data_IF_180805565030
#
_entry.id   IF_180805565030
#
_cell.length_a   1.000
_cell.length_b   1.000
_cell.length_c   1.000
_cell.angle_alpha   90.00
_cell.angle_beta   90.00
_cell.angle_gamma   90.00
#
_symmetry.space_group_name_H-M   'P 1'
#
loop_
_entity.id
_entity.type
_entity.pdbx_description
1 polymer ?
#
# COMPACT_ATOMS: atom_id res chain seq x y z
N UNK A 1 -71.71 -24.82 -66.11
CA UNK A 1 -72.94 -24.04 -64.94
C UNK A 1 -72.57 -24.76 -63.61
N UNK A 2 -71.17 -24.18 -63.26
CA UNK A 2 -71.14 -24.58 -61.78
C UNK A 2 -71.15 -23.44 -60.84
N UNK A 3 -71.70 -23.61 -59.47
CA UNK A 3 -71.87 -22.40 -58.67
C UNK A 3 -70.44 -22.36 -58.05
N UNK A 4 -69.69 -21.95 -57.78
CA UNK A 4 -68.44 -21.87 -56.71
C UNK A 4 -69.31 -21.53 -55.44
N UNK A 5 -69.32 -22.61 -54.12
CA UNK A 5 -69.27 -22.00 -52.76
C UNK A 5 -68.21 -21.19 -52.00
N UNK A 6 -68.17 -19.37 -51.61
CA UNK A 6 -67.49 -18.83 -50.93
C UNK A 6 -67.48 -19.35 -49.53
N UNK A 7 -66.26 -20.20 -48.98
CA UNK A 7 -66.19 -20.19 -47.45
C UNK A 7 -65.31 -18.79 -47.05
N UNK A 8 -66.62 -19.25 -46.16
CA UNK A 8 -66.33 -17.46 -45.09
C UNK A 8 -65.42 -17.89 -44.01
N UNK A 9 -64.08 -17.64 -44.13
CA UNK A 9 -63.29 -18.36 -42.80
C UNK A 9 -63.23 -16.85 -41.44
N UNK A 10 -64.03 -17.68 -40.79
CA UNK A 10 -63.99 -16.84 -39.14
C UNK A 10 -62.45 -16.37 -39.01
N UNK A 11 -62.47 -15.72 -39.18
CA UNK A 11 -60.89 -14.62 -38.17
C UNK A 11 -61.33 -14.82 -36.55
N UNK A 12 -60.89 -15.63 -35.88
CA UNK A 12 -60.88 -15.67 -34.43
C UNK A 12 -60.22 -14.28 -33.67
N UNK A 13 -61.02 -13.72 -32.68
CA UNK A 13 -60.28 -12.15 -32.65
C UNK A 13 -59.46 -12.94 -31.50
N UNK A 14 -58.38 -13.57 -31.18
CA UNK A 14 -57.45 -14.02 -30.49
C UNK A 14 -55.76 -12.79 -30.68
N UNK A 15 -55.99 -11.79 -29.84
CA UNK A 15 -54.63 -11.72 -29.07
C UNK A 15 -54.32 -10.38 -28.45
N UNK A 16 -56.08 -9.42 -28.70
CA UNK A 16 -55.72 -8.44 -27.86
C UNK A 16 -55.83 -8.05 -26.38
N UNK A 17 -56.12 -9.02 -25.58
CA UNK A 17 -55.92 -9.52 -23.95
C UNK A 17 -54.80 -9.66 -23.52
N UNK A 18 -54.43 -10.74 -23.83
CA UNK A 18 -52.56 -11.28 -23.75
C UNK A 18 -51.64 -10.18 -24.12
N UNK A 19 -51.76 -9.48 -25.31
CA UNK A 19 -50.77 -8.09 -25.44
C UNK A 19 -50.83 -7.19 -24.21
N UNK A 20 -51.84 -6.65 -23.88
CA UNK A 20 -52.14 -5.90 -22.22
C UNK A 20 -52.31 -6.72 -21.29
N UNK A 21 -51.79 -7.69 -21.27
CA UNK A 21 -52.00 -8.27 -19.43
C UNK A 21 -50.28 -8.41 -19.49
N UNK A 22 -49.04 -9.16 -20.68
CA UNK A 22 -47.87 -9.09 -20.77
C UNK A 22 -47.53 -7.54 -20.36
N UNK A 23 -47.91 -6.38 -21.23
CA UNK A 23 -47.47 -5.22 -21.06
C UNK A 23 -47.52 -4.67 -19.47
N UNK A 24 -48.08 -5.02 -18.87
CA UNK A 24 -48.79 -4.27 -17.82
C UNK A 24 -47.68 -5.18 -16.89
N UNK A 25 -47.24 -6.64 -17.05
CA UNK A 25 -46.47 -7.10 -15.98
C UNK A 25 -45.10 -6.69 -16.37
N UNK A 26 -44.60 -6.46 -17.32
CA UNK A 26 -43.31 -5.35 -17.93
C UNK A 26 -43.50 -4.57 -17.50
N UNK A 27 -44.16 -3.24 -17.66
CA UNK A 27 -43.98 -2.33 -16.67
C UNK A 27 -43.92 -2.65 -14.98
N UNK A 28 -44.46 -3.25 -14.54
CA UNK A 28 -43.99 -3.31 -13.24
C UNK A 28 -42.77 -4.16 -12.84
N UNK A 29 -41.86 -5.12 -13.49
CA UNK A 29 -41.01 -5.80 -13.21
C UNK A 29 -40.34 -4.66 -13.77
N UNK A 30 -40.43 -3.58 -14.84
CA UNK A 30 -39.22 -2.41 -15.36
C UNK A 30 -38.94 -1.56 -13.67
N UNK A 31 -39.99 -1.05 -13.38
CA UNK A 31 -39.96 -0.38 -12.23
C UNK A 31 -39.75 -0.74 -10.81
N UNK A 32 -39.89 -2.22 -10.58
CA UNK A 32 -39.29 -3.12 -9.24
C UNK A 32 -37.90 -3.10 -9.99
N UNK A 33 -36.95 -3.53 -11.18
CA UNK A 33 -35.88 -3.43 -11.40
C UNK A 33 -35.12 -1.94 -10.84
N UNK A 34 -36.04 -1.10 -11.70
CA UNK A 34 -35.47 0.57 -11.51
C UNK A 34 -35.41 0.59 -9.42
N UNK A 35 -36.34 0.57 -8.75
CA UNK A 35 -36.37 0.39 -7.48
C UNK A 35 -35.62 -0.58 -6.84
N UNK A 36 -35.11 -1.82 -6.64
CA UNK A 36 -34.18 -2.46 -6.09
C UNK A 36 -32.72 -1.68 -7.06
N UNK A 37 -32.40 -1.49 -8.46
CA UNK A 37 -31.33 -1.01 -8.87
C UNK A 37 -31.07 0.64 -7.86
N UNK A 38 -31.65 1.52 -8.02
CA UNK A 38 -31.89 2.57 -6.69
C UNK A 38 -31.12 2.05 -5.47
N UNK A 39 -31.99 1.35 -5.05
CA UNK A 39 -32.21 0.76 -3.97
C UNK A 39 -30.53 0.22 -3.14
N UNK A 40 -29.95 -0.20 -4.24
CA UNK A 40 -28.63 -1.00 -4.79
C UNK A 40 -27.48 -0.05 -4.62
N UNK A 41 -27.82 1.08 -5.21
CA UNK A 41 -27.11 1.68 -5.66
C UNK A 41 -26.60 3.21 -4.51
N UNK A 42 -28.07 3.55 -3.97
CA UNK A 42 -27.70 4.22 -2.15
C UNK A 42 -27.15 3.46 -1.48
N UNK A 43 -26.95 2.10 -1.29
CA UNK A 43 -26.75 1.16 -0.46
C UNK A 43 -25.46 1.21 -0.93
N UNK A 44 -24.49 0.84 -1.86
CA UNK A 44 -22.93 1.13 -2.39
C UNK A 44 -22.53 2.50 -2.10
N UNK A 45 -23.59 3.70 -2.84
CA UNK A 45 -22.46 4.85 -2.16
C UNK A 45 -22.63 4.76 0.13
N UNK A 46 -24.06 4.59 0.35
CA UNK A 46 -23.37 4.56 1.56
C UNK A 46 -22.63 3.72 2.65
N UNK A 47 -21.96 2.88 2.04
CA UNK A 47 -21.26 1.59 2.67
C UNK A 47 -19.87 2.42 1.89
N UNK A 48 -19.65 3.02 0.84
CA UNK A 48 -18.59 3.26 0.32
C UNK A 48 -17.92 4.62 1.23
N UNK A 49 -19.48 5.45 1.60
CA UNK A 49 -19.00 6.80 2.30
C UNK A 49 -17.80 5.82 3.72
N UNK A 50 -19.23 5.42 4.55
CA UNK A 50 -18.68 4.91 5.91
C UNK A 50 -17.32 4.46 5.47
N UNK A 51 -16.64 3.77 4.52
CA UNK A 51 -15.41 2.94 4.42
C UNK A 51 -14.30 3.82 4.02
N UNK A 52 -14.87 5.04 3.52
CA UNK A 52 -13.84 6.52 3.40
C UNK A 52 -13.96 7.21 4.50
N UNK A 53 -14.43 7.42 5.84
CA UNK A 53 -14.38 7.38 6.77
C UNK A 53 -13.72 7.28 7.54
N UNK A 54 -14.39 5.31 7.57
CA UNK A 54 -13.45 4.76 8.14
C UNK A 54 -11.20 5.08 7.81
N UNK A 55 -11.49 4.90 6.71
CA UNK A 55 -9.93 5.29 6.23
C UNK A 55 -9.19 6.60 6.70
N UNK A 56 -10.05 7.36 6.59
CA UNK A 56 -9.88 8.79 7.18
C UNK A 56 -10.02 9.11 8.62
N UNK A 57 -10.09 8.16 9.55
CA UNK A 57 -10.08 7.78 11.13
C UNK A 57 -8.71 8.42 11.15
N UNK A 58 -8.64 9.18 12.41
CA UNK A 58 -7.60 9.43 13.59
C UNK A 58 -7.04 8.33 13.90
N UNK A 59 -5.83 7.98 13.72
CA UNK A 59 -4.55 6.91 14.22
C UNK A 59 -4.58 7.76 15.77
N UNK A 60 -4.53 6.87 16.61
CA UNK A 60 -4.44 7.19 17.95
C UNK A 60 -2.88 6.70 18.41
N UNK A 61 -1.93 7.56 18.75
CA UNK A 61 -0.58 6.91 19.50
C UNK A 61 -0.70 6.74 21.07
N UNK A 62 -1.37 5.42 21.38
CA UNK A 62 -1.25 5.32 22.38
C UNK A 62 -0.18 4.81 22.94
N UNK A 63 1.23 4.96 22.47
CA UNK A 63 2.22 5.53 23.48
C UNK A 63 2.76 6.79 23.02
N UNK A 64 2.81 7.44 23.84
CA UNK A 64 2.59 8.58 24.13
C UNK A 64 4.15 9.26 23.58
N UNK A 65 4.67 9.32 22.24
CA UNK A 65 6.25 10.00 21.91
C UNK A 65 6.26 10.94 22.78
N UNK A 66 7.47 12.06 23.22
CA UNK A 66 7.43 13.44 23.73
C UNK A 66 6.88 14.27 22.96
N UNK A 67 5.66 14.24 22.02
CA UNK A 67 4.94 15.10 21.47
C UNK A 67 3.61 14.66 22.01
N UNK A 68 3.38 14.71 23.03
CA UNK A 68 2.15 14.92 23.85
C UNK A 68 1.52 16.12 23.71
N UNK A 69 0.50 16.10 23.32
CA UNK A 69 -0.58 17.73 23.19
C UNK A 69 -0.19 19.00 23.98
N UNK A 70 0.07 18.72 24.99
CA UNK A 70 0.85 19.81 25.70
C UNK A 70 2.78 20.34 24.82
N UNK A 71 2.61 19.41 23.97
CA UNK A 71 4.04 19.73 23.70
C UNK A 71 3.55 19.99 21.70
N UNK A 72 2.57 19.50 21.56
CA UNK A 72 2.36 20.15 20.31
C UNK A 72 1.79 21.37 20.48
N UNK A 73 1.32 22.28 21.61
CA UNK A 73 0.89 23.21 22.20
C UNK A 73 2.16 24.10 22.13
N UNK A 74 3.31 23.36 22.32
CA UNK A 74 4.77 23.78 22.57
C UNK A 74 5.29 24.66 21.02
N UNK A 75 4.86 25.02 20.01
CA UNK A 75 5.33 25.81 19.25
C UNK A 75 6.81 25.41 18.38
N UNK A 76 7.11 24.50 18.52
CA UNK A 76 8.60 23.57 18.04
C UNK A 76 8.21 23.39 15.92
N UNK A 77 6.65 23.54 15.73
CA UNK A 77 6.37 23.47 14.19
C UNK A 77 6.36 24.87 14.00
N UNK A 78 5.57 25.69 14.67
CA UNK A 78 5.48 27.22 14.19
C UNK A 78 6.95 27.96 12.95
N UNK A 79 6.57 28.34 12.05
CA UNK A 79 7.50 29.13 11.64
C UNK A 79 7.86 30.27 12.81
N UNK A 80 8.79 30.18 13.63
CA UNK A 80 9.41 31.17 14.45
C UNK A 80 10.33 32.09 14.14
N UNK A 81 10.09 33.17 14.05
CA UNK A 81 11.11 34.32 13.64
C UNK A 81 12.18 33.93 14.44
N UNK A 82 12.61 33.58 15.55
CA UNK A 82 13.68 33.17 16.58
C UNK A 82 14.28 31.57 16.07
N UNK A 83 13.47 30.77 15.43
CA UNK A 83 13.68 29.40 16.00
C UNK A 83 14.87 28.67 14.73
N UNK A 84 15.70 29.14 15.58
CA UNK A 84 17.03 28.42 14.90
C UNK A 84 16.96 26.96 15.38
N UNK A 85 16.42 26.45 15.08
CA UNK A 85 16.25 24.73 14.96
C UNK A 85 17.75 24.79 13.22
N UNK A 86 18.82 24.28 13.60
CA UNK A 86 19.68 24.27 12.96
C UNK A 86 19.70 22.58 13.08
N UNK A 87 19.88 22.60 11.66
CA UNK A 87 19.77 21.01 10.95
C UNK A 87 21.07 20.65 10.62
N UNK A 88 22.08 20.08 10.86
CA UNK A 88 23.10 19.96 9.78
C UNK A 88 23.77 21.71 9.91
N UNK A 89 23.28 22.12 8.75
CA UNK A 89 24.05 23.77 8.66
C UNK A 89 22.95 24.48 8.07
N UNK A 90 21.57 24.18 7.70
CA UNK A 90 20.68 24.70 7.39
C UNK A 90 19.29 24.88 7.96
N UNK A 91 19.19 26.19 8.65
CA UNK A 91 17.78 26.64 9.21
C UNK A 91 16.49 26.63 8.36
N UNK A 92 15.74 26.45 9.07
CA UNK A 92 13.93 26.51 7.97
C UNK A 92 14.01 27.49 7.29
N UNK A 93 14.06 28.68 7.75
CA UNK A 93 14.39 29.93 6.91
C UNK A 93 15.64 29.87 5.46
N UNK A 94 16.21 29.33 5.46
CA UNK A 94 16.84 28.73 5.00
C UNK A 94 16.86 27.64 3.41
N UNK A 95 16.64 26.98 4.04
CA UNK A 95 15.55 25.66 3.24
C UNK A 95 14.58 26.46 2.69
N UNK A 96 13.79 27.34 3.29
CA UNK A 96 12.36 27.96 2.78
C UNK A 96 12.93 29.13 1.55
N UNK A 97 13.69 29.78 1.99
CA UNK A 97 14.86 30.74 0.94
C UNK A 97 15.23 30.04 0.11
N UNK A 98 15.45 29.22 -0.25
CA UNK A 98 15.99 28.52 -1.22
C UNK A 98 15.22 27.85 -2.30
N UNK A 99 13.65 27.53 -1.94
CA UNK A 99 12.48 26.73 -2.55
C UNK A 99 12.51 26.49 -3.77
N UNK A 100 13.20 27.84 -4.58
CA UNK A 100 13.14 28.10 -6.15
C UNK A 100 14.72 27.22 -7.00
N UNK A 101 15.21 26.35 -6.04
CA UNK A 101 16.52 25.04 -6.00
C UNK A 101 15.68 23.74 -5.86
N UNK A 102 14.62 24.13 -4.97
CA UNK A 102 14.19 22.25 -4.85
C UNK A 102 13.67 21.69 -6.39
N UNK A 103 15.00 20.52 -6.26
CA UNK A 103 14.44 19.80 -7.31
C UNK A 103 13.21 18.47 -7.26
N UNK A 104 12.19 18.46 -8.28
CA UNK A 104 11.28 17.91 -7.99
C UNK A 104 11.44 16.16 -8.31
N UNK A 105 11.25 15.31 -7.06
CA UNK A 105 11.08 13.79 -7.62
C UNK A 105 9.83 13.63 -7.72
N UNK A 106 8.49 13.92 -7.64
CA UNK A 106 7.40 13.31 -8.01
C UNK A 106 6.18 14.01 -7.10
N UNK A 107 4.93 13.62 -7.61
CA UNK A 107 3.77 13.70 -7.11
C UNK A 107 2.89 12.57 -6.50
N UNK A 108 2.46 12.87 -5.55
CA UNK A 108 1.22 11.41 -5.42
C UNK A 108 0.05 12.63 -4.58
N UNK A 109 -0.80 11.68 -4.17
CA UNK A 109 -2.07 11.77 -3.88
C UNK A 109 -1.97 12.73 -2.41
N UNK A 110 -1.44 12.62 -1.56
CA UNK A 110 -0.96 13.45 -0.49
C UNK A 110 -0.06 14.96 -0.53
N UNK A 111 0.60 15.08 -1.44
CA UNK A 111 1.72 15.55 -1.93
C UNK A 111 2.37 15.94 -2.59
N UNK A 112 3.27 16.67 -2.79
CA UNK A 112 4.75 16.90 -4.11
C UNK A 112 5.88 16.70 -2.88
N UNK A 113 6.95 15.74 -3.51
CA UNK A 113 7.95 15.61 -3.36
C UNK A 113 9.22 16.24 -3.65
N UNK A 114 10.24 17.31 -3.37
CA UNK A 114 11.28 17.62 -3.83
C UNK A 114 12.89 17.24 -3.02
N UNK A 115 14.08 17.67 -4.07
CA UNK A 115 14.99 17.00 -3.37
C UNK A 115 15.76 18.64 -2.90
N UNK A 116 16.51 18.68 -1.79
CA UNK A 116 17.16 19.89 -1.58
C UNK A 116 18.71 19.69 -0.99
N UNK A 117 19.86 19.75 -1.44
CA UNK A 117 21.16 19.51 -0.40
C UNK A 117 21.03 18.54 1.00
N UNK A 118 20.83 17.13 0.17
CA UNK A 118 20.84 16.15 0.64
C UNK A 118 19.60 15.82 1.48
N UNK A 119 18.59 16.50 1.19
CA UNK A 119 17.09 16.85 1.67
C UNK A 119 15.82 15.91 1.13
N UNK A 120 15.07 15.03 1.18
CA UNK A 120 13.58 14.90 0.84
C UNK A 120 12.55 16.11 1.97
N UNK A 121 11.93 16.53 0.58
CA UNK A 121 11.25 17.44 1.13
C UNK A 121 9.79 17.23 0.73
N UNK A 122 8.93 16.43 1.51
CA UNK A 122 7.50 16.32 1.03
C UNK A 122 7.03 17.07 1.99
N UNK A 123 5.84 18.06 0.33
CA UNK A 123 4.96 19.17 0.61
C UNK A 123 3.60 18.46 0.62
N UNK A 124 2.67 19.13 1.37
CA UNK A 124 1.28 18.04 2.11
C UNK A 124 0.43 19.21 1.35
N UNK A 125 -0.81 18.79 0.21
CA UNK A 125 -1.82 19.34 0.04
C UNK A 125 -2.56 19.60 0.73
N UNK A 126 -2.81 21.17 1.31
CA UNK A 126 -4.01 21.65 2.41
C UNK A 126 -5.31 20.85 2.07
N UNK A 127 -5.68 21.34 1.29
CA UNK A 127 -7.27 21.68 1.11
C UNK A 127 -8.04 20.65 0.80
N UNK A 128 -7.32 19.39 0.57
CA UNK A 128 -8.55 18.46 -0.15
C UNK A 128 -8.02 17.09 0.20
N UNK A 129 -7.43 16.96 1.53
CA UNK A 129 -6.98 15.59 2.57
C UNK A 129 -7.36 15.85 3.55
N UNK A 130 -7.93 15.09 4.80
CA UNK A 130 -7.75 15.18 5.55
C UNK A 130 -6.39 14.47 6.64
N UNK A 131 -5.60 15.12 7.20
CA UNK A 131 -4.77 14.41 7.74
C UNK A 131 -5.46 13.47 8.80
N UNK A 132 -4.82 12.32 8.97
CA UNK A 132 -4.94 11.33 9.59
C UNK A 132 -5.17 11.71 11.03
N UNK A 133 -4.70 12.52 11.75
CA UNK A 133 -4.29 12.79 12.93
C UNK A 133 -5.10 14.13 12.90
N UNK A 134 -6.44 13.81 12.50
CA UNK A 134 -7.54 14.90 12.74
C UNK A 134 -8.09 14.42 14.64
N UNK A 135 -7.55 16.35 15.13
CA UNK A 135 -8.17 16.37 16.50
C UNK A 135 -9.44 17.24 16.40
N UNK A 136 -10.49 16.83 17.02
CA UNK A 136 -11.92 17.29 16.85
C UNK A 136 -11.66 18.70 17.02
N UNK A 137 -12.28 19.78 16.77
CA UNK A 137 -12.31 21.01 16.89
C UNK A 137 -11.12 21.52 17.08
N UNK A 138 -10.27 21.17 16.64
CA UNK A 138 -8.95 21.92 16.76
C UNK A 138 -8.81 22.73 15.53
N UNK A 139 -8.00 23.79 15.39
CA UNK A 139 -7.54 24.23 14.61
C UNK A 139 -6.54 24.25 13.02
N UNK A 140 -6.81 24.42 11.89
CA UNK A 140 -6.27 23.45 10.74
C UNK A 140 -4.66 23.49 11.32
N UNK A 141 -4.34 24.26 11.80
CA UNK A 141 -2.64 24.20 12.49
C UNK A 141 -1.89 23.35 13.58
N UNK A 142 -3.25 22.21 13.55
CA UNK A 142 -3.12 21.64 15.28
C UNK A 142 -3.29 20.05 14.08
N UNK A 143 -3.69 20.13 13.30
CA UNK A 143 -3.77 19.06 12.30
C UNK A 143 -2.68 18.85 11.38
N UNK A 144 -1.91 17.83 11.60
CA UNK A 144 -0.73 17.32 10.84
C UNK A 144 -0.97 15.92 10.49
N UNK A 145 -0.32 15.52 9.43
CA UNK A 145 0.47 14.22 8.59
C UNK A 145 0.52 13.20 9.71
N UNK A 146 -0.47 11.93 9.26
CA UNK A 146 0.14 10.77 10.78
C UNK A 146 1.54 9.98 10.33
N UNK A 147 2.35 10.21 8.96
CA UNK A 147 3.79 10.52 8.51
C UNK A 147 4.53 10.99 9.23
N UNK A 148 4.25 12.47 10.22
CA UNK A 148 5.25 12.80 10.64
C UNK A 148 4.71 12.29 12.11
N UNK A 149 4.23 12.41 12.86
CA UNK A 149 3.98 11.14 14.45
C UNK A 149 4.60 10.09 14.35
N UNK A 150 4.57 9.11 13.18
CA UNK A 150 4.15 7.63 13.05
C UNK A 150 6.52 7.59 13.12
N UNK A 151 6.75 8.81 11.91
CA UNK A 151 8.24 8.64 11.71
C UNK A 151 9.14 9.05 12.77
N UNK A 152 8.22 10.03 14.14
CA UNK A 152 8.99 10.84 14.85
C UNK A 152 9.05 9.50 15.84
N UNK A 153 8.39 8.55 16.35
CA UNK A 153 7.94 6.83 16.88
C UNK A 153 9.11 6.59 16.90
N UNK A 154 9.10 5.95 15.09
CA UNK A 154 9.83 4.74 14.90
C UNK A 154 10.91 5.06 14.33
N UNK A 155 11.17 6.12 13.66
CA UNK A 155 12.63 6.73 12.91
C UNK A 155 13.37 7.62 13.62
N UNK A 156 12.92 8.12 14.70
CA UNK A 156 13.85 9.22 15.53
C UNK A 156 13.83 10.18 14.51
N UNK A 157 14.59 11.95 15.57
CA UNK A 157 15.28 12.15 14.72
C UNK A 157 16.76 12.18 14.51
N UNK A 158 16.98 12.67 13.16
CA UNK A 158 18.19 11.97 12.21
C UNK A 158 19.53 12.68 13.14
N UNK A 159 19.30 13.27 13.83
CA UNK A 159 20.35 13.99 15.02
C UNK A 159 20.90 13.22 16.13
N UNK A 160 19.27 12.47 16.36
CA UNK A 160 19.77 11.57 17.80
C UNK A 160 20.03 10.40 17.35
N UNK A 161 20.69 9.96 17.47
CA UNK A 161 21.68 8.42 17.36
C UNK A 161 20.91 7.76 18.64
N UNK A 162 20.85 8.24 19.88
CA UNK A 162 20.55 7.20 20.75
C UNK A 162 18.45 6.72 20.77
N UNK A 163 18.18 7.59 19.61
CA UNK A 163 16.47 7.01 19.15
C UNK A 163 16.44 6.38 17.91
N UNK A 164 17.15 6.47 17.41
CA UNK A 164 17.45 5.55 15.94
C UNK A 164 17.57 3.71 16.22
N UNK A 165 16.38 3.24 15.98
CA UNK A 165 16.24 2.02 15.80
C UNK A 165 17.05 1.12 14.33
N UNK A 166 17.43 1.95 13.64
CA UNK A 166 18.20 2.21 11.95
C UNK A 166 17.52 1.48 11.80
N UNK A 167 15.94 0.67 11.51
CA UNK A 167 15.33 0.18 10.46
C UNK A 167 14.16 1.43 9.66
N UNK A 168 13.76 2.25 10.48
CA UNK A 168 12.58 3.21 9.85
C UNK A 168 13.43 4.29 9.27
N UNK A 169 13.20 5.25 8.12
CA UNK A 169 13.73 6.43 7.65
C UNK A 169 13.25 7.12 8.87
N UNK A 170 14.41 7.80 9.47
CA UNK A 170 14.56 8.94 10.76
C UNK A 170 13.96 9.90 9.87
N UNK A 171 13.13 10.84 10.97
CA UNK A 171 13.17 12.78 10.11
C UNK A 171 14.41 13.71 10.43
N UNK A 172 14.03 14.23 9.12
CA UNK A 172 15.05 15.36 9.31
C UNK A 172 14.40 16.68 9.96
N UNK A 173 13.75 16.74 9.86
CA UNK A 173 12.61 18.43 10.50
C UNK A 173 11.18 17.96 9.93
N UNK A 174 10.08 19.19 10.41
CA UNK A 174 9.20 19.30 9.99
C UNK A 174 8.44 20.43 10.17
N UNK A 175 7.87 21.55 9.37
CA UNK A 175 7.40 22.51 10.01
C UNK A 175 6.26 22.58 9.01
N UNK A 176 5.62 23.95 9.10
CA UNK A 176 4.63 24.67 8.19
C UNK A 176 5.20 25.72 8.00
N UNK A 177 4.74 26.06 6.55
CA UNK A 177 5.02 27.12 5.83
C UNK A 177 4.70 28.79 6.16
N UNK A 178 5.55 29.51 5.74
CA UNK A 178 4.92 31.06 6.38
C UNK A 178 3.29 31.11 5.73
N UNK A 179 2.40 31.63 6.52
CA UNK A 179 1.10 32.45 6.07
C UNK A 179 1.00 33.61 5.11
N UNK A 180 2.37 33.85 4.99
CA UNK A 180 2.61 35.31 4.35
C UNK A 180 2.91 34.79 2.64
N UNK A 181 2.97 33.76 2.27
CA UNK A 181 3.39 33.49 1.16
C UNK A 181 2.34 32.67 0.61
N UNK A 182 0.74 32.56 1.22
CA UNK A 182 -0.09 31.40 0.54
C UNK A 182 -0.87 30.92 1.54
N UNK A 183 -1.06 29.41 1.34
CA UNK A 183 -2.04 28.52 2.35
C UNK A 183 -0.86 28.04 2.78
N UNK A 184 -0.96 28.03 4.03
CA UNK A 184 0.18 27.42 4.97
C UNK A 184 0.32 25.82 4.56
N UNK A 185 1.17 25.09 4.48
CA UNK A 185 1.01 23.88 3.95
C UNK A 185 2.45 23.71 5.08
N UNK A 186 2.11 21.50 5.51
CA UNK A 186 3.07 20.99 6.54
C UNK A 186 4.09 20.31 5.38
N UNK A 187 5.48 20.59 5.83
CA UNK A 187 6.60 20.05 5.11
C UNK A 187 7.02 19.08 6.25
N UNK A 188 7.34 17.90 5.69
CA UNK A 188 7.85 16.70 5.88
C UNK A 188 9.72 16.62 5.72
N UNK A 189 10.46 16.51 6.24
CA UNK A 189 12.07 16.61 5.60
C UNK A 189 12.77 15.40 6.50
N UNK A 190 13.73 14.36 5.31
CA UNK A 190 13.66 12.81 5.37
C UNK A 190 15.33 13.16 4.54
N UNK A 191 16.31 12.33 5.17
CA UNK A 191 17.49 12.31 4.61
C UNK A 191 17.35 11.65 3.37
N UNK A 192 18.18 12.58 2.11
CA UNK A 192 17.75 11.57 1.11
C UNK A 192 18.75 10.23 0.85
N UNK A 193 18.44 9.48 0.50
CA UNK A 193 18.64 8.01 0.44
C UNK A 193 19.22 7.99 -1.21
N UNK A 194 20.72 8.52 -1.90
CA UNK A 194 21.22 8.23 -2.89
C UNK A 194 21.04 6.87 -3.30
N UNK A 195 21.23 5.62 -2.94
CA UNK A 195 20.84 4.13 -3.18
C UNK A 195 19.27 3.72 -3.54
N UNK A 196 18.63 4.58 -3.31
CA UNK A 196 17.14 4.36 -3.60
C UNK A 196 16.34 3.45 -3.00
N UNK A 197 15.22 3.02 -3.87
CA UNK A 197 14.54 1.81 -2.91
C UNK A 197 15.34 0.47 -3.43
N UNK A 198 13.91 -0.58 -3.20
CA UNK A 198 14.58 -1.72 -3.64
C UNK A 198 14.09 -2.02 -5.01
N UNK A 199 13.48 -1.24 -5.65
CA UNK A 199 13.22 -1.33 -7.18
C UNK A 199 14.07 -0.64 -8.02
N UNK A 200 14.53 0.54 -7.19
CA UNK A 200 16.29 1.04 -8.26
C UNK A 200 17.06 -0.23 -8.01
N UNK A 201 17.24 -0.96 -6.67
CA UNK A 201 18.07 -1.85 -6.70
C UNK A 201 18.02 -3.08 -7.58
N UNK A 202 16.64 -3.22 -7.87
CA UNK A 202 16.80 -4.49 -8.69
C UNK A 202 17.05 -3.93 -10.34
N UNK A 203 16.66 -2.98 -9.98
CA UNK A 203 16.98 -2.71 -11.69
C UNK A 203 18.31 -2.43 -11.93
N UNK A 204 19.35 -1.70 -11.02
CA UNK A 204 20.82 -1.72 -11.18
C UNK A 204 21.39 -3.16 -10.79
N UNK A 205 20.41 -4.29 -10.30
CA UNK A 205 21.14 -5.21 -10.30
C UNK A 205 21.17 -6.15 -11.92
N UNK A 206 19.77 -6.40 -12.12
CA UNK A 206 19.65 -6.25 -13.46
C UNK A 206 20.19 -6.06 -14.91
N UNK A 207 20.43 -5.00 -14.71
CA UNK A 207 21.37 -4.32 -15.92
C UNK A 207 23.06 -3.95 -15.21
N UNK A 208 23.67 -4.72 -14.15
CA UNK A 208 24.59 -4.77 -14.33
C UNK A 208 26.26 -5.73 -14.85
N UNK A 209 25.27 -6.48 -15.80
CA UNK A 209 25.78 -7.39 -16.61
C UNK A 209 26.40 -8.90 -16.22
N UNK A 210 25.67 -8.45 -14.70
CA UNK A 210 26.47 -10.00 -14.19
C UNK A 210 25.06 -10.87 -14.04
N UNK A 211 25.02 -12.04 -14.01
CA UNK A 211 23.73 -12.85 -14.26
C UNK A 211 23.61 -13.53 -12.77
N UNK A 212 22.67 -12.85 -12.23
CA UNK A 212 22.40 -13.55 -10.54
C UNK A 212 21.12 -14.40 -10.74
N UNK A 213 21.36 -15.44 -10.17
CA UNK A 213 20.34 -16.44 -10.15
C UNK A 213 19.57 -15.95 -8.89
N UNK A 214 18.35 -16.18 -8.43
CA UNK A 214 17.48 -16.01 -7.63
C UNK A 214 17.89 -16.53 -6.13
N UNK A 215 18.40 -17.58 -6.03
CA UNK A 215 19.43 -18.07 -5.17
C UNK A 215 20.52 -17.58 -4.54
N UNK A 216 21.47 -16.73 -5.75
CA UNK A 216 22.23 -15.55 -5.40
C UNK A 216 21.93 -14.58 -4.38
N UNK A 217 21.06 -13.67 -4.81
CA UNK A 217 20.27 -12.74 -4.56
C UNK A 217 19.56 -13.13 -3.19
N UNK A 218 19.09 -14.52 -3.18
CA UNK A 218 18.58 -14.72 -1.68
C UNK A 218 19.28 -14.87 -0.34
N UNK A 219 20.31 -15.31 -1.00
CA UNK A 219 22.00 -15.58 0.18
C UNK A 219 22.35 -14.35 0.13
N UNK A 220 22.09 -13.22 -0.35
CA UNK A 220 22.70 -12.13 -0.38
C UNK A 220 21.87 -11.30 1.29
N UNK A 221 21.20 -11.57 0.22
CA UNK A 221 19.68 -10.09 0.99
C UNK A 221 19.06 -10.62 1.73
N UNK A 222 19.01 -11.99 1.92
CA UNK A 222 17.91 -12.94 3.29
C UNK A 222 18.41 -12.19 4.41
N UNK A 223 19.47 -11.82 4.91
CA UNK A 223 19.74 -11.03 6.03
C UNK A 223 18.95 -9.33 6.57
N UNK A 224 18.73 -9.23 5.04
CA UNK A 224 17.75 -7.61 5.35
C UNK A 224 16.99 -7.94 5.38
N UNK A 225 15.77 -9.25 5.06
CA UNK A 225 14.73 -9.30 5.08
C UNK A 225 14.19 -9.67 6.54
N UNK A 226 14.99 -10.68 7.09
CA UNK A 226 15.39 -10.57 8.14
C UNK A 226 15.42 -9.60 8.84
N UNK A 227 15.78 -8.34 9.22
CA UNK A 227 15.82 -7.30 9.91
C UNK A 227 14.53 -6.79 9.89
N UNK A 228 13.69 -6.49 8.37
CA UNK A 228 12.83 -5.90 8.53
C UNK A 228 12.10 -6.69 9.04
N UNK A 229 11.97 -8.07 9.27
CA UNK A 229 10.56 -8.52 10.04
C UNK A 229 10.69 -8.34 11.49
N UNK A 230 12.27 -7.73 12.21
CA UNK A 230 12.56 -7.82 13.46
C UNK A 230 11.92 -6.28 13.79
N UNK A 231 12.05 -4.94 12.63
CA UNK A 231 11.65 -3.92 12.53
C UNK A 231 10.06 -3.63 12.59
N UNK A 232 9.28 -4.54 11.57
CA UNK A 232 7.85 -5.10 12.01
C UNK A 232 7.36 -5.56 13.22
N UNK A 233 8.21 -6.33 13.91
CA UNK A 233 8.10 -7.12 15.50
C UNK A 233 7.82 -5.78 16.22
N UNK A 234 8.83 -5.14 16.14
CA UNK A 234 8.66 -3.71 17.09
C UNK A 234 7.95 -2.94 16.93
N UNK A 235 7.53 -2.48 15.54
CA UNK A 235 5.92 -1.81 15.09
C UNK A 235 4.90 -2.62 15.36
N UNK A 236 4.85 -3.37 15.64
CA UNK A 236 3.00 -4.59 15.59
C UNK A 236 3.62 -4.89 17.09
N UNK A 237 4.45 -5.31 18.01
CA UNK A 237 4.49 -5.67 19.23
C UNK A 237 4.50 -4.72 20.22
N UNK A 238 5.59 -4.08 20.19
CA UNK A 238 6.22 -2.35 20.64
C UNK A 238 5.18 -1.26 20.61
N UNK A 239 4.67 -0.85 19.71
CA UNK A 239 4.53 0.44 19.66
C UNK A 239 2.75 -0.05 19.27
N UNK A 240 2.49 -0.93 19.26
CA UNK A 240 0.96 -0.94 18.38
C UNK A 240 0.19 -0.97 17.33
N UNK A 241 1.48 -0.62 16.15
CA UNK A 241 0.78 -0.11 14.94
C UNK A 241 1.24 -1.06 13.92
N UNK A 242 0.56 -1.25 12.78
CA UNK A 242 1.00 -1.80 11.38
C UNK A 242 0.96 -0.60 10.43
N UNK A 243 2.01 -1.09 9.45
CA UNK A 243 2.32 -0.23 8.14
C UNK A 243 1.55 0.14 7.40
N UNK A 244 0.36 -1.19 6.87
CA UNK A 244 -0.47 -0.87 6.18
C UNK A 244 0.00 -0.96 4.35
N UNK A 245 1.47 -0.17 3.84
CA UNK A 245 1.33 -0.07 2.75
C UNK A 245 3.10 -0.24 2.65
N UNK A 246 3.13 -1.62 3.01
CA UNK A 246 4.52 -2.24 2.75
C UNK A 246 4.51 -2.70 0.64
N UNK A 247 5.45 -1.72 0.23
CA UNK A 247 5.55 -2.58 -1.27
C UNK A 247 6.92 -1.89 -1.52
N UNK A 248 7.86 -2.49 -2.09
CA UNK A 248 9.44 -2.58 -2.57
C UNK A 248 9.18 -0.93 -2.84
N UNK A 249 8.61 0.09 -3.30
CA UNK A 249 8.80 1.29 -3.28
C UNK A 249 9.12 2.14 -2.19
N UNK A 250 8.67 1.73 -0.85
CA UNK A 250 8.50 2.12 0.74
C UNK A 250 10.01 1.52 1.39
N UNK A 251 10.41 0.28 0.43
CA UNK A 251 11.70 -0.05 1.23
C UNK A 251 13.17 0.25 0.61
N UNK A 252 13.79 1.37 1.30
CA UNK A 252 15.29 1.83 1.21
C UNK A 252 16.25 1.26 1.51
N UNK A 253 17.22 1.65 0.87
CA UNK A 253 18.54 1.05 1.07
C UNK A 253 19.24 2.45 1.94
N UNK A 254 19.80 2.01 3.39
CA UNK A 254 20.26 3.54 4.04
C UNK A 254 21.83 3.75 3.88
N UNK A 255 22.65 2.86 2.66
CA UNK A 255 23.90 3.13 2.84
C UNK A 255 24.08 4.30 2.61
N UNK A 256 24.95 5.16 3.14
CA UNK A 256 25.56 6.33 2.60
C UNK A 256 26.10 6.68 0.84
N UNK A 257 27.04 5.51 0.21
CA UNK A 257 27.44 5.36 -0.99
C UNK A 257 25.87 5.18 -1.81
N UNK A 258 26.29 5.53 -3.02
CA UNK A 258 25.87 5.44 -4.65
C UNK A 258 25.43 3.67 -4.95
N UNK A 259 24.78 3.71 -5.57
CA UNK A 259 24.71 1.76 -5.89
C UNK A 259 25.82 1.41 -6.69
N UNK A 260 26.87 2.68 -7.54
CA UNK A 260 28.24 2.33 -8.30
C UNK A 260 28.93 2.03 -7.91
N UNK A 261 29.37 1.84 -6.21
CA UNK A 261 30.39 1.88 -5.21
C UNK A 261 30.14 0.34 -4.47
N UNK A 262 30.45 -0.56 -4.74
CA UNK A 262 30.07 -2.12 -4.60
C UNK A 262 30.66 -2.28 -2.52
N UNK A 263 29.34 -1.63 -2.33
CA UNK A 263 28.62 -2.21 -1.24
C UNK A 263 27.63 -2.05 -0.88
N UNK A 264 26.76 -3.29 -1.82
CA UNK A 264 25.45 -3.22 -1.85
C UNK A 264 24.92 -3.51 -1.04
N UNK A 265 24.20 -2.68 -0.16
CA UNK A 265 24.03 -2.00 1.22
C UNK A 265 23.05 -3.07 1.65
N UNK A 266 23.44 -3.95 2.47
CA UNK A 266 22.28 -5.23 2.80
C UNK A 266 21.55 -4.17 4.61
N UNK A 267 21.47 -3.03 4.52
CA UNK A 267 20.99 -2.49 5.48
C UNK A 267 19.57 -1.27 4.41
N UNK A 268 18.09 -2.35 5.00
CA UNK A 268 17.13 -1.87 4.15
C UNK A 268 16.19 -1.42 5.36
N UNK A 269 15.97 0.17 5.10
CA UNK A 269 14.89 0.58 6.10
C UNK A 269 13.41 0.56 5.29
N UNK A 270 12.64 0.81 6.52
CA UNK A 270 10.77 0.92 5.73
C UNK A 270 10.47 2.17 6.06
N UNK A 271 9.79 3.30 5.03
CA UNK A 271 9.70 4.13 4.82
C UNK A 271 8.15 4.54 4.76
N UNK A 272 7.73 5.85 4.55
CA UNK A 272 6.34 6.26 4.17
C UNK A 272 5.44 5.39 5.21
N UNK A 273 5.11 6.24 6.35
CA UNK A 273 4.45 5.46 7.23
C UNK A 273 2.99 6.52 7.58
N UNK A 274 2.81 6.98 6.24
CA UNK A 274 1.62 7.63 5.89
C UNK A 274 0.42 7.08 6.59
N UNK A 275 0.50 5.73 5.96
CA UNK A 275 -0.56 4.87 6.37
C UNK A 275 -0.47 3.85 7.63
N UNK A 276 0.17 4.28 8.60
CA UNK A 276 0.55 3.82 10.20
C UNK A 276 -0.78 3.62 11.11
N UNK A 277 -1.32 2.35 11.41
CA UNK A 277 -2.56 2.51 11.50
C UNK A 277 -2.57 1.97 12.97
N UNK A 278 -3.28 2.08 14.11
CA UNK A 278 -3.78 0.93 15.29
C UNK A 278 -4.11 -0.31 14.46
N UNK A 279 -3.65 -1.76 15.06
CA UNK A 279 -4.54 -2.76 14.20
C UNK A 279 -5.99 -2.95 14.54
N UNK A 280 -6.96 -2.49 15.57
CA UNK A 280 -8.52 -2.37 15.30
C UNK A 280 -8.75 -0.75 14.84
N UNK A 281 -8.22 -0.11 14.26
CA UNK A 281 -8.46 1.02 13.75
C UNK A 281 -9.84 0.45 12.60
N UNK A 282 -10.70 1.08 12.53
CA UNK A 282 -11.91 0.92 11.44
C UNK A 282 -11.41 0.80 10.41
N UNK A 283 -10.49 1.89 9.81
CA UNK A 283 -10.42 1.22 8.13
C UNK A 283 -9.89 -0.55 7.87
N UNK A 284 -9.84 -1.49 8.87
CA UNK A 284 -9.18 -2.71 8.96
C UNK A 284 -10.74 -3.49 8.55
N UNK A 285 -11.55 -2.87 9.38
CA UNK A 285 -13.09 -4.08 8.88
C UNK A 285 -13.77 -2.95 8.00
N UNK A 286 -13.30 -2.16 7.02
CA UNK A 286 -13.91 -1.82 5.86
C UNK A 286 -13.93 -2.41 4.25
N UNK A 287 -15.19 -2.65 3.82
CA UNK A 287 -14.49 -2.57 2.44
C UNK A 287 -13.70 -2.21 1.92
N UNK A 288 -13.03 -1.02 1.53
CA UNK A 288 -12.06 -0.11 1.02
C UNK A 288 -10.70 -1.63 1.57
N UNK A 289 -10.35 -1.60 2.58
CA UNK A 289 -9.82 -2.37 2.89
C UNK A 289 -9.36 -4.03 2.27
N UNK A 290 -10.72 -4.46 2.73
CA UNK A 290 -10.99 -6.44 2.49
C UNK A 290 -10.98 -6.68 1.10
N UNK A 291 -12.14 -6.17 0.59
CA UNK A 291 -12.77 -6.01 -0.64
C UNK A 291 -12.10 -5.23 -2.05
N UNK A 292 -12.04 -4.40 -1.56
CA UNK A 292 -11.09 -3.34 -2.66
C UNK A 292 -9.79 -3.64 -2.52
N UNK A 293 -9.10 -3.75 -1.50
CA UNK A 293 -7.64 -3.78 -1.06
C UNK A 293 -6.93 -5.27 -1.36
N UNK A 294 -7.81 -6.12 -1.27
CA UNK A 294 -7.39 -7.63 -1.34
C UNK A 294 -6.94 -7.67 0.31
N UNK A 295 -6.70 -6.85 0.62
CA UNK A 295 -6.07 -7.07 2.43
C UNK A 295 -6.76 -8.26 3.07
N UNK A 296 -5.24 -8.36 4.25
CA UNK A 296 -6.31 -9.47 5.00
C UNK A 296 -6.46 -8.64 6.04
N UNK A 297 -7.80 -9.55 6.78
CA UNK A 297 -8.80 -8.52 8.00
C UNK A 297 -7.43 -8.17 8.84
N UNK A 298 -5.83 -9.28 9.23
CA UNK A 298 -5.10 -9.04 10.61
C UNK A 298 -4.62 -8.25 10.07
N UNK A 299 -4.40 -6.67 10.17
CA UNK A 299 -3.40 -5.96 9.48
C UNK A 299 -2.05 -6.43 10.00
N UNK A 300 -1.13 -6.91 10.82
CA UNK A 300 -0.13 -7.55 11.27
C UNK A 300 0.49 -8.56 10.31
N UNK A 301 -0.17 -9.55 10.27
CA UNK A 301 -0.27 -10.60 9.30
C UNK A 301 -0.29 -10.45 8.15
N UNK A 302 -0.51 -8.96 7.32
CA UNK A 302 -1.07 -8.63 6.30
C UNK A 302 0.35 -7.40 6.23
N UNK A 303 0.91 -7.01 6.87
CA UNK A 303 2.40 -6.41 6.15
C UNK A 303 2.91 -7.53 6.58
N UNK A 304 3.57 -8.45 7.24
CA UNK A 304 4.27 -9.82 7.14
C UNK A 304 3.95 -10.14 5.61
N UNK A 305 2.86 -10.45 4.99
CA UNK A 305 2.43 -10.89 4.08
C UNK A 305 3.66 -9.68 2.61
N UNK A 306 2.78 -8.90 2.81
CA UNK A 306 3.38 -7.74 2.16
C UNK A 306 4.88 -7.55 1.67
N UNK A 307 5.11 -7.57 3.06
CA UNK A 307 6.68 -7.81 3.34
C UNK A 307 7.29 -8.84 2.34
N UNK A 308 7.04 -10.06 2.37
CA UNK A 308 7.62 -11.35 1.80
C UNK A 308 7.26 -10.63 0.47
N UNK A 309 6.08 -10.50 0.26
CA UNK A 309 5.49 -10.17 -1.40
C UNK A 309 6.68 -9.20 -2.01
N UNK A 310 7.14 -8.29 -1.58
CA UNK A 310 8.22 -6.99 -1.75
C UNK A 310 9.29 -7.61 -2.11
N UNK A 311 9.85 -8.89 -1.24
CA UNK A 311 11.14 -9.59 -1.36
C UNK A 311 11.13 -10.12 -2.67
N UNK A 312 9.98 -11.33 -2.75
CA UNK A 312 10.01 -12.10 -3.56
C UNK A 312 10.28 -10.89 -4.96
N UNK A 313 9.05 -9.99 -5.26
CA UNK A 313 8.95 -9.09 -6.43
C UNK A 313 10.72 -8.53 -6.95
N UNK A 314 10.83 -7.96 -5.34
CA UNK A 314 12.60 -7.57 -5.69
C UNK A 314 13.60 -8.76 -6.39
N UNK A 315 13.47 -10.14 -5.85
CA UNK A 315 14.14 -11.09 -6.43
C UNK A 315 13.82 -11.10 -7.73
N UNK A 316 12.50 -11.33 -8.04
CA UNK A 316 11.55 -11.68 -9.74
C UNK A 316 12.62 -10.61 -10.64
N UNK A 317 12.47 -8.97 -9.66
CA UNK A 317 12.75 -8.20 -10.58
C UNK A 317 14.78 -8.31 -11.37
N UNK A 318 15.32 -8.30 -10.09
CA UNK A 318 16.73 -8.35 -10.43
C UNK A 318 17.08 -9.60 -11.25
N UNK A 319 16.59 -10.59 -11.03
CA UNK A 319 17.24 -11.78 -12.23
C UNK A 319 16.91 -11.69 -13.78
N UNK A 320 18.03 -11.87 -14.66
CA UNK A 320 18.08 -12.17 -15.87
C UNK A 320 16.72 -13.07 -16.79
N UNK A 321 16.40 -13.90 -15.94
CA UNK A 321 15.71 -15.21 -16.46
C UNK A 321 14.35 -15.20 -15.43
N UNK A 322 13.46 -14.08 -15.89
CA UNK A 322 12.12 -14.27 -15.16
C UNK A 322 10.94 -15.57 -15.32
N UNK A 323 11.46 -16.42 -16.12
CA UNK A 323 10.71 -17.45 -16.67
C UNK A 323 11.03 -18.45 -15.98
N UNK A 324 12.75 -18.56 -15.79
CA UNK A 324 12.97 -20.09 -15.16
C UNK A 324 12.40 -19.40 -13.55
N UNK A 325 12.44 -18.61 -12.84
CA UNK A 325 11.90 -17.52 -11.58
C UNK A 325 10.62 -18.09 -11.61
N UNK A 326 9.56 -17.95 -12.31
CA UNK A 326 8.33 -18.12 -12.52
C UNK A 326 7.72 -19.31 -12.27
N UNK A 327 8.93 -20.08 -13.26
CA UNK A 327 8.43 -22.15 -12.42
C UNK A 327 9.22 -22.31 -11.56
N UNK A 328 10.19 -21.78 -10.72
CA UNK A 328 10.72 -22.23 -9.34
C UNK A 328 10.04 -21.99 -7.93
N UNK A 329 9.17 -20.48 -8.19
CA UNK A 329 8.29 -19.94 -7.67
C UNK A 329 7.18 -21.23 -7.25
N UNK A 330 6.62 -21.63 -8.60
CA UNK A 330 5.51 -22.52 -8.44
C UNK A 330 5.93 -24.14 -7.56
N UNK A 331 6.95 -24.25 -8.37
CA UNK A 331 7.86 -25.79 -7.63
C UNK A 331 8.09 -25.75 -6.48
N UNK A 332 8.15 -24.31 -5.66
CA UNK A 332 8.33 -24.33 -4.05
C UNK A 332 9.67 -25.24 -3.69
N UNK A 333 10.82 -25.47 -4.02
CA UNK A 333 12.19 -25.86 -3.60
C UNK A 333 12.88 -24.91 -3.43
N UNK A 334 13.21 -23.84 -3.85
CA UNK A 334 13.80 -23.01 -3.38
C UNK A 334 13.62 -22.14 -2.22
N UNK A 335 14.54 -22.12 -1.35
CA UNK A 335 14.34 -20.91 0.03
C UNK A 335 13.53 -19.97 0.02
N UNK A 336 13.15 -18.97 -0.79
CA UNK A 336 12.73 -18.48 -0.86
C UNK A 336 11.14 -18.55 -1.41
N UNK A 337 11.19 -19.13 -2.32
CA UNK A 337 9.81 -19.74 -2.40
C UNK A 337 9.32 -20.72 -1.39
N UNK A 338 9.89 -21.50 -0.89
CA UNK A 338 9.14 -22.31 0.10
C UNK A 338 9.27 -21.48 1.60
N UNK A 339 9.50 -19.95 1.63
CA UNK A 339 9.47 -19.00 2.62
C UNK A 339 7.71 -18.51 2.32
N UNK A 340 8.18 -17.79 1.29
CA UNK A 340 6.71 -17.00 1.01
C UNK A 340 5.72 -18.23 0.95
N UNK A 341 5.81 -19.46 0.47
CA UNK A 341 4.61 -20.50 0.66
C UNK A 341 3.59 -20.74 1.55
N UNK A 342 4.78 -21.18 2.83
CA UNK A 342 4.53 -21.43 3.96
C UNK A 342 4.00 -20.64 5.05
N UNK A 343 4.01 -19.21 4.59
CA UNK A 343 3.60 -17.83 5.26
C UNK A 343 2.37 -17.45 4.66
N UNK A 344 2.09 -17.65 3.25
CA UNK A 344 0.99 -17.20 2.70
C UNK A 344 -0.02 -18.22 3.02
N UNK A 345 0.23 -19.85 3.03
CA UNK A 345 -0.52 -20.71 3.60
C UNK A 345 -0.58 -20.87 5.35
N UNK A 346 -0.06 -20.46 5.73
CA UNK A 346 -0.21 -19.98 7.32
C UNK A 346 -1.25 -18.66 7.86
N UNK A 347 -1.56 -18.02 6.43
CA UNK A 347 -2.41 -16.85 6.83
C UNK A 347 -4.01 -16.76 7.66
N UNK A 348 -4.31 -18.36 7.36
CA UNK A 348 -5.37 -18.67 8.33
C UNK A 348 -5.41 -19.18 9.79
N UNK A 349 -4.15 -19.35 9.98
CA UNK A 349 -3.96 -19.83 11.68
C UNK A 349 -3.22 -18.74 11.94
N UNK A 350 -3.60 -18.46 13.56
CA UNK A 350 -2.73 -17.13 14.16
C UNK A 350 -1.52 -17.37 14.05
N UNK A 351 -0.75 -18.26 13.26
CA UNK A 351 0.73 -18.45 13.51
C UNK A 351 1.78 -17.26 12.83
N UNK A 352 1.42 -17.10 11.79
CA UNK A 352 2.30 -15.93 11.05
C UNK A 352 1.82 -14.54 11.94
N UNK A 353 2.89 -14.46 12.01
CA UNK A 353 3.40 -13.11 12.61
C UNK A 353 5.06 -12.74 12.36
N UNK A 354 5.40 -11.16 12.13
CA UNK A 354 7.09 -11.04 12.38
C UNK A 354 7.64 -12.13 12.81
N UNK A 355 7.80 -12.19 14.01
CA UNK A 355 8.30 -13.29 15.04
C UNK A 355 8.81 -14.27 14.25
N UNK A 356 7.47 -14.99 14.00
CA UNK A 356 7.46 -16.36 13.30
C UNK A 356 7.95 -16.58 11.75
N UNK A 357 7.61 -15.43 11.60
CA UNK A 357 8.24 -15.20 9.72
C UNK A 357 9.87 -14.89 9.56
N UNK A 358 10.49 -14.74 10.55
CA UNK A 358 11.89 -14.39 11.27
C UNK A 358 12.27 -15.61 11.05
N UNK A 359 11.68 -16.21 12.27
CA UNK A 359 12.13 -17.99 12.82
C UNK A 359 11.82 -18.57 11.49
N UNK A 360 11.24 -18.61 10.98
CA UNK A 360 11.07 -19.68 9.50
C UNK A 360 11.81 -19.30 8.33
N UNK A 361 12.38 -17.95 8.43
CA UNK A 361 13.35 -17.05 7.43
C UNK A 361 14.65 -17.95 7.44
N UNK A 362 15.20 -17.61 9.03
CA UNK A 362 16.55 -18.09 9.36
C UNK A 362 16.54 -19.51 9.37
N UNK A 363 15.50 -20.60 9.46
CA UNK A 363 15.37 -22.02 9.22
C UNK A 363 15.25 -22.58 7.42
N UNK A 364 15.25 -21.24 6.97
CA UNK A 364 15.20 -22.00 5.55
C UNK A 364 16.56 -21.02 5.12
N UNK A 365 17.60 -21.18 5.30
CA UNK A 365 18.49 -20.42 4.67
C UNK A 365 19.07 -20.93 4.09
N UNK A 366 19.31 -20.19 2.74
CA UNK A 366 19.53 -20.63 1.41
C UNK A 366 20.77 -20.67 1.43
N UNK A 367 22.20 -20.82 2.02
CA UNK A 367 22.90 -21.15 1.83
C UNK A 367 23.56 -22.75 2.41
N UNK A 368 22.29 -23.38 2.78
CA UNK A 368 22.51 -24.82 3.31
C UNK A 368 21.68 -25.37 1.75
N UNK A 369 22.57 -26.43 1.93
CA UNK A 369 21.44 -27.47 0.24
C UNK A 369 21.04 -28.23 0.98
N UNK A 370 19.42 -28.20 0.58
CA UNK A 370 18.62 -28.60 1.04
C UNK A 370 18.32 -29.89 0.37
N UNK A 371 18.55 -31.17 1.37
CA UNK A 371 18.58 -32.55 0.54
C UNK A 371 17.16 -33.14 1.16
N UNK A 372 16.65 -32.51 1.49
CA UNK A 372 15.18 -32.68 2.70
C UNK A 372 14.09 -32.11 1.22
N UNK A 373 13.66 -33.19 0.66
CA UNK A 373 12.73 -32.77 -0.43
C UNK A 373 11.29 -32.84 0.04
N UNK A 374 11.00 -33.19 1.31
CA UNK A 374 9.64 -33.62 1.93
C UNK A 374 8.65 -32.58 2.16
N UNK A 375 9.35 -31.15 2.02
CA UNK A 375 8.22 -29.95 1.97
C UNK A 375 7.92 -29.49 0.69
N UNK A 376 8.08 -29.65 -0.41
CA UNK A 376 8.19 -29.43 -1.84
C UNK A 376 6.88 -29.11 -2.19
N UNK A 377 5.34 -29.33 -1.55
CA UNK A 377 4.30 -29.65 -2.70
C UNK A 377 4.44 -28.94 -3.83
N UNK A 378 4.73 -28.98 -4.90
CA UNK A 378 4.41 -28.52 -5.93
C UNK A 378 3.23 -27.84 -6.63
N UNK A 379 3.12 -26.70 -6.45
CA UNK A 379 1.41 -26.09 -6.56
C UNK A 379 1.18 -26.35 -8.28
N UNK A 380 0.30 -26.43 -8.24
CA UNK A 380 -0.73 -26.42 -9.98
C UNK A 380 -0.48 -25.42 -10.17
N UNK A 381 -0.10 -24.38 -10.79
CA UNK A 381 -0.48 -23.20 -11.36
C UNK A 381 -1.89 -23.27 -12.41
N UNK A 382 -2.32 -24.22 -12.55
CA UNK A 382 -3.52 -24.45 -13.14
C UNK A 382 -4.58 -24.59 -12.15
N UNK A 383 -4.39 -24.96 -11.02
CA UNK A 383 -5.53 -24.90 -10.10
C UNK A 383 -6.22 -23.17 -9.59
N UNK A 384 -5.57 -22.12 -10.45
CA UNK A 384 -6.49 -20.77 -10.21
C UNK A 384 -7.00 -20.62 -11.10
N UNK A 385 -7.04 -21.25 -12.58
CA UNK A 385 -7.65 -20.62 -13.78
C UNK A 385 -8.74 -21.33 -14.34
N UNK A 386 -9.75 -20.07 -14.79
CA UNK A 386 -10.86 -20.87 -15.37
C UNK A 386 -10.28 -21.63 -16.59
N UNK A 387 -10.86 -22.47 -17.34
CA UNK A 387 -10.41 -23.41 -18.30
C UNK A 387 -10.68 -22.76 -19.62
N UNK A 388 -11.43 -21.98 -19.47
CA UNK A 388 -11.47 -20.91 -20.72
C UNK A 388 -9.91 -20.44 -21.37
N UNK A 389 -9.89 -19.55 -19.93
CA UNK A 389 -8.11 -18.66 -20.09
C UNK A 389 -7.23 -19.97 -20.83
N UNK A 390 -7.29 -21.08 -20.14
CA UNK A 390 -6.11 -22.29 -20.75
C UNK A 390 -5.74 -22.49 -22.44
N UNK A 391 -7.12 -22.23 -23.22
CA UNK A 391 -7.44 -22.72 -24.18
C UNK A 391 -6.98 -21.44 -25.02
N UNK A 392 -6.85 -20.02 -24.56
CA UNK A 392 -6.14 -18.83 -25.26
C UNK A 392 -4.72 -18.64 -24.80
N UNK A 393 -3.97 -19.15 -24.11
CA UNK A 393 -2.98 -18.50 -23.37
C UNK A 393 -1.85 -19.97 -23.43
N UNK A 394 -0.47 -19.54 -23.52
CA UNK A 394 0.47 -20.14 -23.50
C UNK A 394 1.09 -20.64 -21.83
N UNK A 395 1.74 -21.71 -21.90
CA UNK A 395 2.17 -22.43 -20.18
C UNK A 395 2.63 -21.22 -19.64
N UNK A 396 3.80 -20.52 -20.36
CA UNK A 396 4.49 -19.94 -19.62
C UNK A 396 3.96 -18.85 -19.18
N UNK A 397 3.15 -17.70 -19.91
CA UNK A 397 2.16 -16.61 -19.68
C UNK A 397 0.91 -17.51 -18.59
N UNK A 398 0.46 -18.35 -18.29
CA UNK A 398 -0.63 -19.00 -17.45
C UNK A 398 0.75 -18.62 -16.19
N UNK A 399 1.49 -19.44 -16.42
CA UNK A 399 2.71 -19.45 -14.83
C UNK A 399 2.92 -17.91 -14.86
N UNK A 400 3.57 -17.14 -15.27
CA UNK A 400 3.81 -15.68 -15.24
C UNK A 400 2.88 -14.80 -14.78
N UNK A 401 1.68 -15.03 -15.01
CA UNK A 401 0.40 -13.98 -14.78
C UNK A 401 -0.13 -14.59 -13.51
N UNK A 402 0.08 -15.93 -13.06
CA UNK A 402 -0.31 -16.68 -11.83
C UNK A 402 0.47 -15.95 -10.62
N UNK A 403 2.19 -16.07 -11.15
CA UNK A 403 3.01 -15.09 -10.63
C UNK A 403 2.43 -13.78 -9.92
N UNK A 404 2.27 -12.86 -11.01
CA UNK A 404 1.64 -11.55 -11.02
C UNK A 404 0.61 -11.58 -9.76
N UNK A 405 -0.64 -12.50 -10.04
CA UNK A 405 -1.84 -12.46 -9.03
C UNK A 405 -1.18 -13.11 -7.55
N UNK A 406 -0.62 -13.87 -7.37
CA UNK A 406 0.10 -14.00 -6.16
C UNK A 406 0.96 -12.98 -5.32
N UNK A 407 1.60 -12.40 -6.06
CA UNK A 407 2.91 -11.44 -5.79
C UNK A 407 2.13 -10.07 -5.30
N UNK A 408 1.12 -9.84 -6.44
CA UNK A 408 0.10 -8.61 -6.60
C UNK A 408 0.01 -7.98 -4.76
N UNK A 409 0.53 -6.45 -4.78
CA UNK A 409 0.44 -6.12 -3.57
C UNK A 409 -0.91 -4.96 -3.73
N UNK A 410 -0.86 -4.45 -4.84
CA UNK A 410 -1.96 -2.82 -4.41
C UNK A 410 -3.57 -3.49 -5.35
N UNK A 411 -4.52 -3.07 -5.46
CA UNK A 411 -5.54 -3.14 -6.03
C UNK A 411 -5.11 -3.05 -7.71
N UNK A 412 -5.82 -3.64 -8.34
CA UNK A 412 -5.77 -3.02 -9.69
C UNK A 412 -6.51 -1.92 -10.22
N UNK A 413 -5.62 -1.21 -11.38
CA UNK A 413 -5.81 -0.23 -11.60
C UNK A 413 -7.83 0.27 -12.09
N UNK A 414 -8.51 -0.68 -12.36
CA UNK A 414 -9.75 -0.73 -12.54
C UNK A 414 -10.65 -0.43 -11.05
N UNK A 415 -9.72 -1.21 -10.23
CA UNK A 415 -10.48 -0.95 -8.76
C UNK A 415 -10.36 0.87 -8.24
N UNK A 416 -8.94 1.13 -8.52
CA UNK A 416 -8.37 2.69 -7.81
C UNK A 416 -9.29 3.16 -9.19
N UNK A 417 -9.92 3.17 -10.47
CA UNK A 417 -10.80 4.30 -11.56
C UNK A 417 -12.05 4.04 -10.75
N UNK A 418 -12.52 2.89 -9.86
CA UNK A 418 -14.38 3.09 -9.73
C UNK A 418 -14.01 3.78 -8.82
N UNK A 419 -12.92 4.27 -7.41
CA UNK A 419 -13.02 4.91 -6.28
C UNK A 419 -12.78 6.43 -6.66
N UNK A 420 -12.64 6.66 -7.61
CA UNK A 420 -12.43 8.09 -8.39
C UNK A 420 -13.74 8.43 -8.69
N UNK A 421 -14.71 7.07 -9.21
CA UNK A 421 -16.26 7.51 -9.25
C UNK A 421 -16.78 8.18 -8.22
N UNK A 422 -16.72 7.51 -7.22
CA UNK A 422 -17.35 7.90 -5.43
C UNK A 422 -16.56 9.66 -5.25
N UNK A 423 -15.79 10.44 -5.90
CA UNK A 423 -15.28 11.44 -5.80
C UNK A 423 -16.66 12.01 -6.73
N UNK A 424 -17.07 11.66 -7.71
CA UNK A 424 -18.23 12.15 -8.71
C UNK A 424 -19.56 12.42 -8.23
N UNK A 425 -19.56 11.04 -6.80
CA UNK A 425 -20.96 11.10 -6.36
C UNK A 425 -21.49 12.43 -5.34
N UNK A 426 -20.16 13.35 -5.09
CA UNK A 426 -20.25 13.74 -3.59
C UNK A 426 -19.75 13.33 -2.56
N UNK A 427 -19.29 12.86 -2.48
CA UNK A 427 -18.47 11.71 -1.08
C UNK A 427 -17.70 12.79 -0.72
N UNK A 428 -17.78 13.49 0.29
CA UNK A 428 -16.72 13.95 1.05
C UNK A 428 -15.40 13.84 1.22
N UNK A 429 -14.76 13.89 0.84
CA UNK A 429 -13.49 13.63 0.84
C UNK A 429 -12.50 14.80 1.05
N UNK A 430 -12.59 14.81 2.31
CA UNK A 430 -11.58 15.73 3.24
C UNK A 430 -12.12 16.39 4.66
N UNK A 431 -13.15 16.05 4.73
CA UNK A 431 -13.36 16.65 6.08
C UNK A 431 -12.85 15.58 6.95
N UNK A 432 -12.04 16.27 8.85
CA UNK A 432 -11.87 14.95 9.83
C UNK A 432 -13.51 15.35 10.49
N UNK A 433 -14.32 14.21 9.94
CA UNK A 433 -15.29 13.65 10.65
C UNK A 433 -15.12 12.24 12.00
N UNK A 434 -14.72 13.43 12.96
CA UNK A 434 -15.05 12.84 14.02
C UNK A 434 -16.49 12.37 14.40
N UNK A 435 -17.20 11.35 14.56
CA UNK A 435 -18.42 11.49 15.32
C UNK A 435 -18.35 11.94 17.20
N UNK A 436 -19.02 12.84 16.97
CA UNK A 436 -19.35 13.54 18.23
C UNK A 436 -20.47 12.55 19.00
#
# INVERSE_FOLDING_TARGET
>A
MFKEKQATLHRWPRTRLYQRSTSRWARVTAVLCLILGAFHWISVIHTHREALVAKFSPTIFTHLTPWDSSTLADTHWRWNETGDFAWGSYSRREIWANRHEWERLGSGSEGETFTYNGTVIKVYKTAKFPFRNCVPDAPLELRWPTEIEASLLLGGMADDESQRDGEFLPVTDYFMSPPEEGEARWHFLTPFLASGSLVRLAEHLHHSGHAYTARDLDILYRPSLERLFEALDRMHNRHGLCHDDIKPDNIFLSGKRSLGEVDVTKDWILADLGNAREPDHPYHSSILWSRLNNNLPNCRVNDVVRLVKSYVLFLRAAVDDGGAFDKQFFEGRESWAKLFWTIVDGVNSDAVSAVSARVLSMALDPSLEDHNDTLAHGRDPQGVWNPVKRLLMSRDEVISRGVDDQLRISAADSVARLKGLAFLLGVPVGECLVER
#
